data_IF_510328267642
#
_entry.id   IF_510328267642
#
_cell.length_a   1.000
_cell.length_b   1.000
_cell.length_c   1.000
_cell.angle_alpha   90.00
_cell.angle_beta   90.00
_cell.angle_gamma   90.00
#
_symmetry.space_group_name_H-M   'P 1'
#
loop_
_entity.id
_entity.type
_entity.pdbx_description
1 polymer ?
#
# COMPACT_ATOMS: atom_id res chain seq x y z
N UNK A 1 -29.53 -20.70 -9.65
CA UNK A 1 -29.91 -21.75 -10.63
C UNK A 1 -31.30 -22.82 -10.60
N UNK A 2 -32.52 -22.31 -11.08
CA UNK A 2 -33.64 -23.25 -11.35
C UNK A 2 -34.11 -24.51 -11.14
N UNK A 3 -32.77 -25.24 -12.00
CA UNK A 3 -32.66 -26.69 -12.65
C UNK A 3 -32.03 -27.42 -12.16
N UNK A 4 -31.57 -27.39 -10.92
CA UNK A 4 -30.48 -28.49 -10.27
C UNK A 4 -31.35 -29.57 -9.21
N UNK A 5 -31.37 -30.55 -9.60
CA UNK A 5 -32.22 -31.80 -8.39
C UNK A 5 -31.46 -31.82 -7.42
N UNK A 6 -30.43 -31.43 -7.19
CA UNK A 6 -29.13 -32.02 -6.61
C UNK A 6 -28.35 -31.09 -5.34
N UNK A 7 -28.61 -31.34 -4.00
CA UNK A 7 -27.97 -30.07 -3.37
C UNK A 7 -27.05 -29.15 -3.53
N UNK A 8 -26.56 -27.86 -3.64
CA UNK A 8 -25.73 -27.33 -4.42
C UNK A 8 -24.98 -27.08 -3.10
N UNK A 9 -23.31 -27.45 -3.37
CA UNK A 9 -22.60 -27.54 -2.27
C UNK A 9 -22.13 -25.78 -1.70
N UNK A 10 -22.26 -25.53 -0.81
CA UNK A 10 -21.53 -24.32 0.10
C UNK A 10 -20.74 -23.62 0.47
N UNK A 11 -19.99 -23.41 0.40
CA UNK A 11 -18.62 -22.80 0.88
C UNK A 11 -18.55 -21.34 1.22
N UNK A 12 -17.44 -20.93 1.90
CA UNK A 12 -17.07 -19.60 1.45
C UNK A 12 -16.38 -19.38 0.36
N UNK A 13 -16.74 -18.63 -0.48
CA UNK A 13 -16.15 -18.10 -1.82
C UNK A 13 -14.94 -17.24 -1.76
N UNK A 14 -15.07 -16.44 -0.65
CA UNK A 14 -14.62 -14.72 -0.49
C UNK A 14 -14.53 -14.27 1.07
N UNK A 15 -13.43 -14.17 1.50
CA UNK A 15 -13.76 -13.07 3.00
C UNK A 15 -13.14 -11.94 2.81
N UNK A 16 -14.34 -10.62 2.83
CA UNK A 16 -13.86 -9.78 2.76
C UNK A 16 -13.72 -8.76 3.74
N UNK A 17 -12.37 -8.22 3.46
CA UNK A 17 -12.20 -7.06 4.96
C UNK A 17 -12.15 -5.93 4.18
N UNK A 18 -11.70 -4.77 5.06
CA UNK A 18 -11.48 -3.37 4.68
C UNK A 18 -10.05 -3.06 3.66
N UNK A 19 -8.90 -4.05 4.12
CA UNK A 19 -8.46 -3.82 3.04
C UNK A 19 -8.13 -4.42 1.69
N UNK A 20 -9.15 -5.60 1.96
CA UNK A 20 -9.09 -6.51 0.46
C UNK A 20 -10.53 -6.28 -0.33
N UNK A 21 -11.24 -5.06 0.00
CA UNK A 21 -12.35 -4.68 -0.74
C UNK A 21 -12.52 -4.08 -1.68
N UNK A 22 -12.90 -5.22 -2.87
CA UNK A 22 -12.76 -4.85 -4.39
C UNK A 22 -13.92 -3.87 -5.00
N UNK A 23 -15.09 -4.34 -4.09
CA UNK A 23 -16.32 -3.69 -4.44
C UNK A 23 -16.57 -2.20 -4.65
N UNK A 24 -16.79 -1.38 -5.85
CA UNK A 24 -17.05 -0.25 -6.40
C UNK A 24 -18.25 0.51 -4.97
N UNK A 25 -18.77 -0.41 -4.26
CA UNK A 25 -20.42 0.45 -3.46
C UNK A 25 -18.99 0.90 -2.44
N UNK A 26 -18.02 0.62 -2.01
CA UNK A 26 -17.26 0.78 -0.58
C UNK A 26 -16.24 1.67 -0.68
N UNK A 27 -15.54 1.73 -2.04
CA UNK A 27 -14.41 2.12 -2.40
C UNK A 27 -14.90 3.84 -2.99
N UNK A 28 -14.08 4.85 -2.48
CA UNK A 28 -13.57 6.20 -2.56
C UNK A 28 -12.93 5.84 -4.10
N UNK A 29 -13.69 5.89 -5.54
CA UNK A 29 -12.64 5.92 -6.37
C UNK A 29 -11.11 6.92 -6.90
N UNK A 30 -11.16 8.09 -5.94
CA UNK A 30 -10.23 8.77 -6.43
C UNK A 30 -9.04 8.63 -5.00
N UNK A 31 -9.52 7.35 -4.03
CA UNK A 31 -7.91 6.86 -2.92
C UNK A 31 -7.71 5.38 -3.25
N UNK A 32 -6.49 5.37 -3.06
CA UNK A 32 -5.98 4.01 -2.75
C UNK A 32 -6.86 3.24 -1.59
N UNK A 33 -6.62 2.11 -1.75
CA UNK A 33 -7.38 0.88 -1.29
C UNK A 33 -6.48 -0.06 -0.18
N UNK A 34 -5.33 0.17 0.78
CA UNK A 34 -3.71 0.16 0.88
C UNK A 34 -4.30 -0.77 1.92
N UNK A 35 -3.89 -2.40 1.64
CA UNK A 35 -3.53 -3.93 2.52
C UNK A 35 -2.32 -3.33 3.04
N UNK A 36 -1.88 -2.93 4.33
CA UNK A 36 -0.46 -3.20 4.48
C UNK A 36 -0.08 -4.16 5.71
N UNK A 37 1.20 -4.68 5.39
CA UNK A 37 1.49 -5.30 6.25
C UNK A 37 3.11 -5.36 6.93
N UNK A 38 3.28 -5.39 8.52
CA UNK A 38 4.29 -4.98 9.29
C UNK A 38 5.38 -6.00 9.28
N UNK A 39 6.39 -6.17 9.77
CA UNK A 39 7.28 -7.35 10.00
C UNK A 39 7.77 -6.39 11.07
N UNK A 40 8.21 -6.87 12.66
CA UNK A 40 8.84 -6.37 13.55
C UNK A 40 10.46 -7.38 13.44
N UNK A 41 11.18 -7.01 12.87
CA UNK A 41 12.78 -7.86 12.53
C UNK A 41 13.34 -7.08 13.56
N UNK A 42 14.77 -7.42 14.38
CA UNK A 42 15.43 -7.23 15.04
C UNK A 42 15.98 -6.10 14.94
N UNK A 43 16.42 -5.43 13.76
CA UNK A 43 17.03 -4.35 13.94
C UNK A 43 16.79 -2.95 12.86
N UNK A 44 15.42 -3.32 12.35
CA UNK A 44 14.51 -2.56 11.17
C UNK A 44 12.81 -3.67 11.30
N UNK A 45 11.95 -2.90 11.19
CA UNK A 45 10.96 -2.81 10.59
C UNK A 45 10.64 -3.31 9.10
N UNK A 46 9.81 -3.86 8.10
CA UNK A 46 9.24 -4.25 7.62
C UNK A 46 8.58 -3.73 7.22
N UNK A 47 7.60 -3.12 5.98
CA UNK A 47 6.35 -2.74 5.52
C UNK A 47 6.01 -3.17 4.20
N UNK A 48 5.31 -3.29 3.98
CA UNK A 48 4.42 -3.23 2.55
C UNK A 48 3.05 -3.14 2.14
N UNK A 49 2.94 -2.36 1.41
CA UNK A 49 1.05 -2.04 1.21
C UNK A 49 0.54 -2.44 -0.43
N UNK A 50 0.08 -3.07 -0.08
CA UNK A 50 -1.09 -3.77 -2.08
C UNK A 50 -2.38 -2.74 -1.59
N UNK A 51 -2.60 -2.34 -3.20
CA UNK A 51 -3.71 -1.88 -3.01
C UNK A 51 -4.26 -2.66 -4.87
N UNK A 52 -5.03 -4.33 -4.14
CA UNK A 52 -6.12 -5.33 -4.89
C UNK A 52 -6.38 -4.48 -5.83
N UNK A 53 -7.16 -3.27 -5.90
CA UNK A 53 -7.93 -2.81 -6.95
C UNK A 53 -7.09 -2.24 -8.45
N UNK A 54 -5.83 -2.03 -7.69
CA UNK A 54 -4.80 -1.10 -9.12
C UNK A 54 -3.70 -2.14 -9.38
N UNK A 55 -3.64 -3.01 -8.53
CA UNK A 55 -2.12 -4.17 -8.49
C UNK A 55 -1.28 -3.28 -8.28
N UNK A 56 -0.97 -1.95 -7.47
CA UNK A 56 -0.30 -1.45 -7.12
C UNK A 56 0.37 -2.33 -5.65
N UNK A 57 1.84 -2.43 -5.60
CA UNK A 57 2.41 -3.72 -4.60
C UNK A 57 3.87 -2.83 -4.12
N UNK A 58 4.01 -1.72 -3.20
CA UNK A 58 5.43 -1.70 -2.50
C UNK A 58 5.67 -1.99 -1.66
N UNK A 59 7.05 -2.01 -1.17
CA UNK A 59 7.52 -2.70 -0.07
C UNK A 59 8.83 -1.49 0.53
N UNK A 60 8.87 -1.97 1.75
CA UNK A 60 10.23 -0.83 2.35
C UNK A 60 11.08 -1.48 3.58
N UNK A 61 11.84 -1.11 3.96
CA UNK A 61 12.21 -1.51 5.19
C UNK A 61 13.19 -0.06 6.14
N UNK A 62 12.79 -0.20 7.39
CA UNK A 62 13.88 0.48 7.91
C UNK A 62 13.38 0.89 9.60
N UNK A 63 14.27 1.79 10.23
CA UNK A 63 13.63 2.17 11.48
C UNK A 63 12.18 2.95 12.03
N UNK A 64 11.83 2.26 13.40
CA UNK A 64 10.33 2.42 13.29
C UNK A 64 9.54 3.79 13.03
N UNK A 65 10.45 4.79 13.32
CA UNK A 65 9.57 6.11 13.04
C UNK A 65 9.75 6.18 11.44
N UNK A 66 10.98 5.40 10.46
CA UNK A 66 10.53 5.70 9.35
C UNK A 66 9.13 4.81 8.91
N UNK A 67 8.81 3.81 9.49
CA UNK A 67 7.47 3.03 8.84
C UNK A 67 6.47 3.80 9.63
N UNK A 68 6.50 4.59 10.56
CA UNK A 68 5.47 5.34 11.53
C UNK A 68 5.00 6.63 10.07
N UNK A 69 6.32 7.03 9.59
CA UNK A 69 5.91 7.73 8.32
C UNK A 69 5.14 7.45 7.64
N UNK A 70 5.40 6.30 6.67
CA UNK A 70 4.70 5.68 5.54
C UNK A 70 3.47 5.06 5.81
N UNK A 71 3.24 4.33 6.90
CA UNK A 71 1.76 4.24 7.71
C UNK A 71 0.44 5.47 7.23
N UNK A 72 1.53 6.84 8.12
CA UNK A 72 1.00 7.85 8.18
C UNK A 72 0.35 8.44 6.82
N UNK A 73 1.23 8.36 5.90
CA UNK A 73 1.27 9.04 4.60
C UNK A 73 0.57 7.93 3.36
N UNK A 74 0.30 6.66 3.49
CA UNK A 74 -0.28 5.35 2.67
C UNK A 74 -1.45 5.73 3.47
N UNK A 75 -1.93 5.88 4.52
CA UNK A 75 -3.39 5.83 5.33
C UNK A 75 -4.03 4.53 4.75
N UNK A 76 -3.28 3.06 5.20
CA UNK A 76 -3.84 2.24 5.02
C UNK A 76 -5.66 1.83 5.92
N UNK A 77 -6.06 0.86 4.53
CA UNK A 77 -7.28 0.51 5.72
C UNK A 77 -7.29 -0.33 6.50
N UNK A 78 -6.52 -1.37 6.32
CA UNK A 78 -5.94 -2.12 7.26
C UNK A 78 -4.32 -2.56 7.13
N UNK A 79 -3.92 -3.43 8.15
CA UNK A 79 -2.98 -3.32 8.86
C UNK A 79 -2.67 -4.99 9.28
N UNK A 80 -1.76 -5.91 8.56
CA UNK A 80 -1.72 -7.12 8.86
C UNK A 80 -0.45 -7.20 9.88
N UNK A 81 -0.17 -7.54 11.27
CA UNK A 81 0.96 -7.76 11.67
C UNK A 81 1.12 -9.43 12.43
N UNK A 82 2.08 -9.88 12.67
CA UNK A 82 2.95 -10.91 13.68
C UNK A 82 1.46 -11.30 14.73
N UNK A 83 1.03 -12.15 15.30
CA UNK A 83 -0.05 -12.37 16.23
C UNK A 83 1.07 -12.45 17.69
N UNK A 84 0.28 -11.94 18.47
CA UNK A 84 0.91 -11.45 19.87
C UNK A 84 2.00 -10.18 19.94
N UNK A 85 2.03 -9.37 18.99
CA UNK A 85 2.64 -8.10 19.02
C UNK A 85 1.69 -6.97 18.86
N UNK A 86 0.68 -6.55 19.07
CA UNK A 86 -0.35 -5.95 19.28
C UNK A 86 0.52 -4.61 20.05
N UNK A 87 0.98 -5.14 21.41
CA UNK A 87 1.24 -4.07 22.33
C UNK A 87 2.37 -3.04 21.56
N UNK A 88 2.97 -3.63 21.06
CA UNK A 88 4.27 -3.27 20.08
C UNK A 88 4.04 -2.18 19.37
N UNK A 89 2.91 -3.16 18.46
CA UNK A 89 2.30 -2.30 17.11
C UNK A 89 1.48 -1.10 17.96
N UNK A 90 0.99 -0.88 18.88
CA UNK A 90 0.22 0.16 19.41
C UNK A 90 0.82 1.06 20.05
N UNK A 91 1.79 0.69 20.48
CA UNK A 91 2.64 1.40 21.46
C UNK A 91 3.70 2.18 20.20
N UNK A 92 4.17 1.68 19.02
CA UNK A 92 5.30 2.71 17.84
C UNK A 92 4.41 3.02 16.71
N UNK A 93 3.11 3.18 16.71
CA UNK A 93 2.35 3.78 15.72
C UNK A 93 0.92 4.08 16.07
N UNK A 94 0.42 4.10 17.42
CA UNK A 94 -1.09 4.00 17.72
C UNK A 94 -1.56 3.05 17.58
N UNK A 95 -3.44 3.48 17.85
CA UNK A 95 -4.41 2.42 17.72
C UNK A 95 -5.45 3.24 16.66
N UNK A 96 -4.84 3.87 15.60
CA UNK A 96 -6.29 4.90 14.77
C UNK A 96 -6.33 3.60 13.63
N UNK A 97 -5.14 2.58 13.24
CA UNK A 97 -5.43 1.77 12.26
C UNK A 97 -6.01 0.35 12.47
N UNK A 98 -6.79 0.06 11.65
CA UNK A 98 -7.78 -1.19 11.58
C UNK A 98 -7.06 -2.21 11.60
N UNK A 99 -6.59 -3.37 12.63
CA UNK A 99 -5.67 -4.26 12.31
C UNK A 99 -5.95 -5.49 12.63
N UNK A 100 -5.02 -6.56 11.58
CA UNK A 100 -5.39 -7.99 11.79
C UNK A 100 -4.33 -8.68 12.12
N UNK A 101 -4.22 -9.54 13.28
CA UNK A 101 -3.31 -10.59 13.67
C UNK A 101 -3.33 -11.77 12.48
N UNK A 102 -2.41 -12.20 11.95
CA UNK A 102 -1.62 -13.15 11.37
C UNK A 102 -1.19 -14.31 12.10
N UNK A 103 -1.00 -15.12 12.04
CA UNK A 103 0.15 -16.46 12.73
C UNK A 103 1.12 -16.41 12.69
N UNK A 104 2.15 -16.57 13.60
CA UNK A 104 3.79 -16.22 13.17
C UNK A 104 4.42 -16.66 12.34
N UNK A 105 4.23 -18.29 11.89
CA UNK A 105 4.72 -19.14 10.62
C UNK A 105 4.66 -18.51 9.22
N UNK A 106 3.73 -17.00 9.03
CA UNK A 106 2.96 -16.10 7.91
C UNK A 106 4.58 -15.33 7.58
N UNK A 107 5.05 -15.00 8.83
CA UNK A 107 6.07 -14.26 8.81
C UNK A 107 7.84 -14.87 8.61
N UNK A 108 7.62 -15.33 7.78
CA UNK A 108 8.95 -16.73 7.41
C UNK A 108 9.74 -15.90 6.20
N UNK A 109 11.37 -15.83 6.26
CA UNK A 109 11.65 -15.05 5.08
C UNK A 109 11.38 -16.30 3.99
N UNK A 110 11.86 -17.21 4.11
CA UNK A 110 12.08 -18.38 3.17
C UNK A 110 10.79 -18.67 2.64
N UNK A 111 9.28 -18.68 2.94
CA UNK A 111 8.53 -19.22 2.74
C UNK A 111 7.64 -17.39 2.10
N UNK A 112 7.99 -16.68 2.57
CA UNK A 112 7.49 -15.30 2.21
C UNK A 112 8.27 -14.96 0.40
N UNK A 113 9.45 -15.17 0.50
CA UNK A 113 10.80 -15.60 -0.82
C UNK A 113 9.89 -16.15 -2.06
N UNK A 114 9.68 -17.64 -1.52
CA UNK A 114 9.03 -18.69 -2.34
C UNK A 114 8.17 -18.09 -3.54
N UNK A 115 6.51 -17.33 -2.31
CA UNK A 115 5.79 -16.96 -2.50
C UNK A 115 5.51 -16.12 -3.46
N UNK A 116 6.55 -14.83 -3.40
CA UNK A 116 6.55 -13.99 -4.12
C UNK A 116 7.09 -14.18 -5.04
N UNK A 117 8.27 -15.25 -5.32
CA UNK A 117 9.06 -16.01 -6.74
C UNK A 117 7.55 -16.54 -7.71
N UNK A 118 6.85 -17.57 -7.04
CA UNK A 118 5.79 -18.21 -7.62
C UNK A 118 4.97 -16.98 -8.36
N UNK A 119 4.74 -16.38 -7.54
CA UNK A 119 3.40 -14.93 -7.87
C UNK A 119 3.94 -14.47 -8.97
N UNK A 120 4.98 -13.83 -8.56
CA UNK A 120 5.68 -12.68 -10.13
C UNK A 120 6.66 -14.21 -11.42
N UNK A 121 6.41 -15.33 -11.20
CA UNK A 121 6.65 -16.40 -12.42
C UNK A 121 8.80 -15.97 -12.23
N UNK A 122 9.36 -16.04 -11.62
CA UNK A 122 10.54 -15.20 -11.65
C UNK A 122 11.30 -15.83 -10.50
N UNK A 123 12.95 -15.90 -11.45
CA UNK A 123 14.02 -16.85 -10.38
C UNK A 123 14.43 -16.21 -9.65
N UNK A 124 14.32 -15.05 -9.19
CA UNK A 124 14.81 -14.13 -8.37
C UNK A 124 14.07 -12.39 -8.09
N UNK A 125 14.46 -11.86 -7.11
CA UNK A 125 13.65 -10.66 -6.88
C UNK A 125 14.90 -9.34 -7.34
N UNK A 126 15.83 -9.52 -7.88
CA UNK A 126 16.47 -8.25 -8.43
C UNK A 126 15.87 -7.46 -9.45
N UNK A 127 15.20 -7.96 -10.49
CA UNK A 127 14.28 -7.39 -11.29
C UNK A 127 13.57 -6.13 -10.63
N UNK A 128 13.34 -6.44 -9.41
CA UNK A 128 12.31 -5.48 -8.60
C UNK A 128 13.14 -4.39 -7.63
N UNK A 129 14.47 -4.54 -7.65
CA UNK A 129 15.41 -3.91 -6.66
C UNK A 129 15.36 -4.54 -4.87
N UNK A 130 14.74 -5.19 -4.90
CA UNK A 130 14.14 -5.65 -3.61
C UNK A 130 14.82 -6.66 -2.90
N UNK A 131 16.06 -7.09 -3.50
CA UNK A 131 16.46 -8.35 -3.20
C UNK A 131 17.08 -8.49 -2.17
N UNK A 132 17.59 -7.20 -1.36
CA UNK A 132 18.18 -6.78 -0.43
C UNK A 132 16.94 -6.64 1.08
N UNK A 133 16.07 -6.69 1.00
CA UNK A 133 14.92 -6.06 1.27
C UNK A 133 14.21 -7.24 2.55
N UNK A 134 14.98 -7.63 3.50
CA UNK A 134 14.92 -9.13 4.34
C UNK A 134 13.45 -8.99 5.32
N UNK A 135 13.52 -8.05 5.72
CA UNK A 135 12.04 -7.19 6.30
C UNK A 135 11.36 -7.00 5.63
N UNK A 136 10.89 -6.61 4.37
CA UNK A 136 10.21 -6.00 3.75
C UNK A 136 9.75 -6.97 2.37
N UNK A 137 10.70 -7.92 2.50
CA UNK A 137 9.96 -9.33 1.56
C UNK A 137 9.06 -10.30 2.58
N UNK A 138 9.49 -10.31 4.02
CA UNK A 138 8.61 -10.88 4.88
C UNK A 138 6.99 -10.11 5.03
N UNK A 139 6.97 -8.91 4.82
CA UNK A 139 6.20 -8.36 4.88
C UNK A 139 4.99 -8.36 3.72
N UNK A 140 5.84 -8.42 2.71
CA UNK A 140 5.46 -8.62 1.22
C UNK A 140 4.54 -9.91 1.20
N UNK A 141 5.57 -10.62 1.64
CA UNK A 141 4.62 -12.36 1.67
C UNK A 141 3.44 -12.71 2.55
N UNK A 142 3.34 -11.73 4.12
CA UNK A 142 2.04 -12.02 4.77
C UNK A 142 1.24 -11.47 4.09
N UNK A 143 1.26 -10.28 3.28
CA UNK A 143 0.35 -9.86 2.68
C UNK A 143 -0.48 -11.28 1.29
N UNK A 144 0.40 -11.32 0.99
CA UNK A 144 -0.10 -12.53 -0.40
C UNK A 144 -0.65 -13.94 0.28
N UNK A 145 0.24 -14.11 2.10
CA UNK A 145 -0.21 -15.68 2.15
C UNK A 145 -1.71 -14.54 2.87
N UNK A 146 -2.30 -13.52 3.34
CA UNK A 146 -3.67 -13.17 4.10
C UNK A 146 -4.22 -13.41 2.24
N UNK A 147 -4.29 -12.98 1.15
CA UNK A 147 -5.11 -12.89 -0.08
C UNK A 147 -4.86 -14.43 -0.02
N UNK A 148 -4.51 -15.42 0.19
CA UNK A 148 -4.94 -17.11 -0.22
C UNK A 148 -5.80 -17.04 0.94
N UNK A 149 -5.31 -16.94 2.34
CA UNK A 149 -6.19 -17.53 3.46
C UNK A 149 -7.73 -16.77 3.10
N UNK A 150 -7.54 -15.57 2.66
CA UNK A 150 -9.32 -15.24 1.93
C UNK A 150 -9.68 -15.57 1.19
N UNK A 151 -9.31 -16.46 0.40
CA UNK A 151 -9.65 -16.67 -0.97
C UNK A 151 -9.73 -15.86 -2.11
N UNK A 152 -8.63 -15.15 -2.18
CA UNK A 152 -8.95 -13.87 -3.18
C UNK A 152 -7.62 -14.55 -4.45
N UNK A 153 -8.23 -15.20 -5.29
CA UNK A 153 -7.57 -16.07 -6.29
C UNK A 153 -6.95 -15.17 -7.48
N UNK A 154 -8.08 -14.34 -7.95
CA UNK A 154 -8.30 -13.51 -8.75
C UNK A 154 -6.82 -11.95 -8.86
N UNK A 155 -5.44 -12.52 -8.79
CA UNK A 155 -4.55 -11.85 -8.27
C UNK A 155 -3.35 -11.40 -9.24
N UNK A 156 -3.81 -12.09 -10.88
CA UNK A 156 -2.69 -11.81 -11.94
C UNK A 156 -2.45 -10.64 -12.11
N UNK A 157 -3.49 -9.89 -12.01
CA UNK A 157 -2.90 -8.03 -12.10
C UNK A 157 -1.80 -7.48 -11.66
N UNK A 158 -1.71 -8.42 -10.50
CA UNK A 158 -0.36 -7.98 -9.49
C UNK A 158 0.46 -8.42 -10.40
N UNK A 159 1.53 -7.20 -10.62
CA UNK A 159 2.74 -8.15 -11.54
C UNK A 159 3.94 -7.66 -11.32
N UNK A 160 4.28 -6.57 -10.62
CA UNK A 160 5.11 -5.91 -9.74
C UNK A 160 5.23 -5.84 -8.41
N UNK A 161 6.51 -6.01 -8.11
CA UNK A 161 6.56 -5.33 -6.34
C UNK A 161 7.95 -4.12 -6.65
N UNK A 162 7.13 -3.10 -5.94
CA UNK A 162 7.83 -2.07 -6.12
C UNK A 162 8.94 -1.33 -4.68
N UNK A 163 10.02 -1.08 -5.32
CA UNK A 163 10.56 -0.30 -3.91
C UNK A 163 10.25 0.63 -3.46
N UNK A 164 9.76 1.74 -1.78
CA UNK A 164 9.54 2.86 -1.58
C UNK A 164 11.02 3.54 -1.32
N UNK A 165 11.80 4.39 -2.14
CA UNK A 165 13.31 4.83 -1.93
C UNK A 165 12.90 6.07 -0.93
N UNK A 166 13.36 5.66 0.19
CA UNK A 166 13.15 6.97 0.97
C UNK A 166 14.07 8.19 0.69
N UNK A 167 15.07 8.45 0.21
CA UNK A 167 15.77 9.63 -0.56
C UNK A 167 15.54 10.09 -1.74
N UNK A 168 14.38 9.44 -2.15
CA UNK A 168 13.87 10.32 -3.41
C UNK A 168 12.81 11.33 -3.26
N UNK A 169 12.84 11.49 -2.01
CA UNK A 169 11.29 12.40 -1.49
C UNK A 169 11.85 12.95 -0.43
N UNK A 170 11.33 14.21 -0.64
CA UNK A 170 11.19 15.52 0.84
C UNK A 170 10.64 14.29 1.94
N UNK A 171 10.94 14.86 3.19
CA UNK A 171 10.53 13.62 4.22
C UNK A 171 9.19 14.14 4.70
N UNK A 172 8.13 14.27 4.75
CA UNK A 172 6.69 15.22 5.19
C UNK A 172 6.23 13.96 6.36
N UNK A 173 6.60 14.87 7.77
CA UNK A 173 5.39 13.86 8.92
C UNK A 173 3.94 14.28 8.79
N UNK A 174 3.64 13.43 9.32
CA UNK A 174 1.87 13.65 10.15
C UNK A 174 1.70 14.96 9.99
N UNK A 175 2.43 15.64 10.97
CA UNK A 175 2.66 17.05 11.73
C UNK A 175 2.52 18.52 10.59
N UNK A 176 3.30 18.22 9.71
CA UNK A 176 3.19 19.20 8.92
C UNK A 176 2.39 19.03 7.43
N UNK A 177 2.23 17.64 7.19
CA UNK A 177 1.26 17.70 6.44
C UNK A 177 -0.47 17.64 6.72
N UNK A 178 -0.53 17.86 8.24
CA UNK A 178 -1.77 18.31 8.77
C UNK A 178 -1.68 20.14 9.03
N UNK A 179 -0.48 20.20 9.40
CA UNK A 179 -0.19 21.93 10.25
C UNK A 179 -0.60 22.65 8.04
N UNK A 180 0.44 22.16 7.66
CA UNK A 180 0.20 22.70 5.99
C UNK A 180 -1.21 22.43 5.28
N UNK A 181 -1.95 21.69 5.81
CA UNK A 181 -3.07 21.38 5.34
C UNK A 181 -3.31 20.71 3.69
N UNK A 182 -2.34 19.91 4.17
CA UNK A 182 -2.12 19.65 1.83
C UNK A 182 -3.12 18.50 1.92
N UNK A 183 -3.84 17.99 2.56
CA UNK A 183 -5.00 16.57 2.27
C UNK A 183 -6.52 17.21 2.93
N UNK A 184 -5.93 17.50 4.25
CA UNK A 184 -7.28 17.52 5.11
C UNK A 184 -7.65 18.66 5.79
N UNK A 185 -8.22 19.89 5.97
CA UNK A 185 -8.71 20.93 6.32
C UNK A 185 -8.82 20.67 7.96
N UNK A 186 -8.01 21.11 8.95
CA UNK A 186 -7.66 21.10 10.19
C UNK A 186 -9.36 22.21 10.30
N UNK A 187 -10.13 22.31 10.23
CA UNK A 187 -11.38 23.66 10.03
C UNK A 187 -12.71 22.74 9.30
N UNK A 188 -13.25 22.53 10.06
CA UNK A 188 -14.89 22.55 9.74
C UNK A 188 -15.18 22.76 8.82
N UNK A 189 -15.54 22.41 7.15
CA UNK A 189 -15.59 22.83 5.98
C UNK A 189 -14.57 23.91 5.26
N UNK A 190 -13.27 23.64 5.88
CA UNK A 190 -11.99 24.19 5.15
C UNK A 190 -11.91 23.44 4.15
N UNK A 191 -10.86 23.85 3.88
CA UNK A 191 -10.51 23.63 1.61
C UNK A 191 -9.02 22.95 2.33
N UNK A 192 -8.41 22.13 1.87
CA UNK A 192 -7.50 21.56 1.59
C UNK A 192 -6.30 21.80 0.76
N UNK A 193 -4.96 22.02 0.33
CA UNK A 193 -4.04 22.13 -1.20
C UNK A 193 -5.03 20.98 -1.76
N UNK A 194 -4.94 20.16 -1.63
CA UNK A 194 -5.46 19.03 -2.70
C UNK A 194 -6.63 19.33 -3.17
N UNK A 195 -7.83 19.91 -2.15
CA UNK A 195 -9.47 20.28 -3.00
C UNK A 195 -9.26 21.16 -3.80
N UNK A 196 -8.23 22.01 -3.60
CA UNK A 196 -7.76 23.34 -4.41
C UNK A 196 -7.42 22.69 -5.73
N UNK A 197 -6.47 22.09 -6.14
CA UNK A 197 -5.49 21.89 -7.15
C UNK A 197 -5.63 20.28 -7.64
N UNK A 198 -7.03 19.84 -7.11
CA UNK A 198 -7.34 18.28 -7.71
C UNK A 198 -8.51 18.48 -9.06
N UNK A 199 -8.02 19.24 -10.37
CA UNK A 199 -8.71 18.96 -11.39
C UNK A 199 -8.66 18.23 -12.17
N UNK A 200 -8.46 16.67 -11.55
CA UNK A 200 -8.29 15.26 -11.92
C UNK A 200 -9.35 14.80 -13.02
N UNK A 201 -9.42 14.61 -14.11
CA UNK A 201 -10.59 13.68 -14.55
C UNK A 201 -10.51 12.55 -14.32
N UNK A 202 -9.60 12.10 -14.19
CA UNK A 202 -9.48 10.08 -13.69
C UNK A 202 -8.99 9.86 -12.35
N UNK A 203 -9.75 8.53 -11.96
CA UNK A 203 -9.47 8.67 -10.31
C UNK A 203 -7.85 8.02 -10.28
N UNK A 204 -7.29 7.96 -11.16
CA UNK A 204 -5.92 7.03 -11.19
C UNK A 204 -5.24 8.49 -11.44
N UNK A 205 -5.63 9.50 -12.22
CA UNK A 205 -4.99 10.78 -12.21
C UNK A 205 -4.87 11.42 -10.06
N UNK A 206 -6.03 11.48 -9.98
CA UNK A 206 -6.35 12.01 -8.31
C UNK A 206 -5.52 11.10 -7.29
N UNK A 207 -5.30 10.10 -7.58
CA UNK A 207 -4.45 9.48 -6.56
C UNK A 207 -3.11 9.52 -6.65
N UNK A 208 -2.39 9.85 -8.10
CA UNK A 208 -1.41 10.11 -8.45
C UNK A 208 -0.97 11.67 -7.84
N UNK A 209 -1.76 12.65 -8.14
CA UNK A 209 -1.76 13.71 -7.97
C UNK A 209 -1.60 13.73 -5.79
N UNK A 210 -2.21 13.17 -5.27
CA UNK A 210 -2.35 12.85 -3.77
C UNK A 210 -0.76 12.53 -3.56
N UNK A 211 -0.41 11.19 -3.93
CA UNK A 211 0.72 10.86 -4.01
C UNK A 211 1.99 11.74 -3.52
N UNK A 212 1.62 12.74 -5.11
CA UNK A 212 2.96 13.88 -5.47
C UNK A 212 2.78 14.85 -3.94
N UNK A 213 1.65 14.93 -3.35
CA UNK A 213 1.46 16.16 -2.80
C UNK A 213 2.59 15.75 -1.43
N UNK A 214 1.93 14.32 -1.07
CA UNK A 214 2.66 13.68 0.43
C UNK A 214 4.06 13.40 0.23
N UNK A 215 4.60 12.83 -0.86
CA UNK A 215 5.79 12.80 -1.22
C UNK A 215 6.33 13.45 -2.45
N UNK A 216 6.66 14.48 -2.39
CA UNK A 216 7.54 15.18 -3.16
C UNK A 216 8.86 15.34 -3.43
N UNK A 217 9.02 15.08 -4.72
CA UNK A 217 10.42 14.66 -5.19
C UNK A 217 11.56 15.67 -4.25
N UNK A 218 12.68 15.19 -3.69
CA UNK A 218 13.85 16.25 -3.91
C UNK A 218 14.68 16.76 -4.79
N UNK A 219 15.02 15.91 -6.16
CA UNK A 219 16.15 16.04 -6.85
C UNK A 219 15.30 16.79 -7.71
N UNK A 220 16.16 17.74 -8.12
CA UNK A 220 16.05 18.91 -9.73
C UNK A 220 15.96 17.92 -10.37
N UNK A 221 16.62 17.40 -10.88
CA UNK A 221 16.37 16.31 -12.40
C UNK A 221 15.05 16.07 -12.65
N UNK A 222 14.60 15.05 -11.65
CA UNK A 222 13.60 14.63 -11.82
C UNK A 222 12.42 15.68 -11.97
N UNK A 223 12.34 16.98 -11.44
CA UNK A 223 10.98 17.82 -11.11
C UNK A 223 11.52 18.57 -12.66
N UNK A 224 12.61 18.99 -12.91
CA UNK A 224 12.83 19.61 -14.89
C UNK A 224 12.12 18.84 -15.34
N UNK A 225 11.92 17.37 -15.50
CA UNK A 225 11.93 16.43 -16.35
C UNK A 225 10.10 16.32 -16.66
N UNK A 226 9.08 17.47 -15.42
CA UNK A 226 8.04 17.10 -15.87
C UNK A 226 7.61 18.42 -16.66
N UNK A 227 8.31 19.46 -17.08
CA UNK A 227 8.53 20.59 -18.31
C UNK A 227 8.41 19.99 -19.48
N UNK A 228 9.32 18.96 -19.56
CA UNK A 228 9.69 18.32 -21.07
C UNK A 228 8.67 17.83 -21.56
N UNK A 229 7.86 17.00 -20.83
CA UNK A 229 6.31 16.49 -21.26
C UNK A 229 5.41 17.01 -21.61
N UNK A 230 5.37 18.44 -21.58
CA UNK A 230 4.30 19.33 -21.87
C UNK A 230 4.13 19.63 -23.25
N UNK A 231 3.12 19.07 -23.93
CA UNK A 231 2.83 18.78 -25.07
C UNK A 231 3.24 20.48 -26.22
N UNK A 232 4.33 20.13 -27.04
CA UNK A 232 4.33 21.32 -27.63
C UNK A 232 2.93 22.05 -28.10
N UNK A 233 2.35 22.81 -27.77
CA UNK A 233 0.97 23.65 -28.50
C UNK A 233 1.98 24.27 -29.90
N UNK A 234 1.12 23.02 -30.94
CA UNK A 234 1.35 23.57 -31.88
C UNK A 234 0.18 24.59 -32.24
N UNK A 235 1.33 25.95 -32.44
CA UNK A 235 0.66 27.18 -32.68
C UNK A 235 0.08 27.01 -34.43
N UNK A 236 -0.97 26.86 -34.69
CA UNK A 236 -1.75 26.64 -36.01
C UNK A 236 -2.26 27.75 -36.40
#
# INVERSE_FOLDING_TARGET
PKTTKKLVKRGITELVTPGVAINDNVLSYKENNFLAAVYFGKTACGISFLDISTGEFLTSEGPTDYIDKLLNNFAPKEVLFERGKKPMFEGNFGNKFFTFELEDWVFNETSAREKLLKHFETKNLKGFGVENLHNGIIASGAILQCLDMTQHYQIGHITSLSRIEEDRYVRLDKFTVRSLELIDSMNEGGTSLLDIIDHTISPMGARMLKRWIVFPLKDIKPLSLIHISEPTRLDV
#
